data_IF_427783669710
#
_entry.id   IF_427783669710
#
_cell.length_a   1.000
_cell.length_b   1.000
_cell.length_c   1.000
_cell.angle_alpha   90.00
_cell.angle_beta   90.00
_cell.angle_gamma   90.00
#
_symmetry.space_group_name_H-M   'P 1'
#
loop_
_entity.id
_entity.type
_entity.pdbx_description
1 polymer ?
#
# COMPACT_ATOMS: atom_id res chain seq x y z
N UNK A 1 -21.94 -12.34 -25.67
CA UNK A 1 -22.49 -10.98 -25.48
C UNK A 1 -21.02 -10.04 -24.88
N UNK A 2 -20.97 -9.52 -25.73
CA UNK A 2 -20.07 -7.65 -25.42
C UNK A 2 -20.32 -7.55 -24.11
N UNK A 3 -19.84 -7.26 -23.03
CA UNK A 3 -20.28 -6.39 -22.20
C UNK A 3 -19.99 -4.94 -22.14
N UNK A 4 -20.97 -4.51 -23.33
CA UNK A 4 -20.64 -2.87 -23.33
C UNK A 4 -20.09 -2.30 -22.80
N UNK A 5 -19.14 -1.17 -22.12
CA UNK A 5 -18.80 -0.53 -21.31
C UNK A 5 -20.22 -0.01 -20.57
N UNK A 6 -20.62 -0.05 -19.73
CA UNK A 6 -21.83 0.83 -18.71
C UNK A 6 -21.78 2.18 -19.11
N UNK A 7 -20.36 3.23 -19.73
CA UNK A 7 -20.15 4.18 -20.33
C UNK A 7 -20.84 4.88 -21.57
N UNK A 8 -21.03 3.71 -22.18
CA UNK A 8 -21.55 3.69 -23.73
C UNK A 8 -22.52 4.02 -23.53
N UNK A 9 -23.13 3.78 -22.34
CA UNK A 9 -24.71 4.00 -22.93
C UNK A 9 -25.13 5.33 -22.24
N UNK A 10 -24.31 6.60 -22.22
CA UNK A 10 -24.17 7.55 -22.16
C UNK A 10 -23.60 8.51 -22.84
N UNK A 11 -24.37 9.41 -23.48
CA UNK A 11 -24.03 10.78 -24.71
C UNK A 11 -22.54 10.42 -24.40
N UNK A 12 -21.39 10.62 -25.09
CA UNK A 12 -20.67 11.58 -25.11
C UNK A 12 -19.90 12.61 -24.98
N UNK A 13 -19.45 13.35 -23.83
CA UNK A 13 -19.47 14.64 -23.37
C UNK A 13 -20.47 15.54 -23.40
N UNK A 14 -21.21 14.97 -23.12
CA UNK A 14 -22.65 15.85 -22.71
C UNK A 14 -22.67 15.86 -20.76
N UNK A 15 -23.47 17.06 -21.13
CA UNK A 15 -24.00 17.59 -19.36
C UNK A 15 -24.93 16.64 -18.92
N UNK A 16 -24.34 16.06 -17.69
CA UNK A 16 -25.30 15.48 -16.61
C UNK A 16 -26.80 15.77 -16.78
N UNK A 17 -27.16 17.13 -17.60
CA UNK A 17 -28.27 17.75 -17.61
C UNK A 17 -29.35 17.13 -18.60
N UNK A 18 -28.78 16.50 -19.66
CA UNK A 18 -29.46 15.42 -20.68
C UNK A 18 -30.35 14.07 -19.98
N UNK A 19 -29.50 13.94 -18.72
CA UNK A 19 -30.48 12.59 -18.07
C UNK A 19 -31.38 12.32 -16.85
N UNK A 20 -31.21 13.98 -16.79
CA UNK A 20 -32.61 14.84 -15.69
C UNK A 20 -33.69 14.59 -16.61
N UNK A 21 -34.83 14.87 -15.81
CA UNK A 21 -36.00 15.26 -16.37
C UNK A 21 -37.03 15.42 -15.04
N UNK A 22 -37.15 16.99 -14.97
CA UNK A 22 -37.70 17.41 -14.08
C UNK A 22 -37.19 17.21 -12.58
N UNK A 23 -37.88 16.08 -11.63
CA UNK A 23 -37.40 16.09 -10.27
C UNK A 23 -36.47 14.37 -10.58
N UNK A 24 -36.58 13.81 -11.49
CA UNK A 24 -36.35 12.48 -11.85
C UNK A 24 -35.20 12.64 -12.89
N UNK A 25 -34.65 10.74 -12.53
CA UNK A 25 -33.47 10.49 -13.34
C UNK A 25 -33.64 9.99 -14.75
N UNK A 26 -33.75 10.53 -15.94
CA UNK A 26 -33.77 9.88 -17.32
C UNK A 26 -33.10 8.87 -17.98
N UNK A 27 -32.31 7.79 -17.02
CA UNK A 27 -31.49 6.50 -17.24
C UNK A 27 -31.86 5.64 -18.63
N UNK A 28 -30.75 5.49 -19.41
CA UNK A 28 -30.93 5.30 -20.56
C UNK A 28 -31.61 3.20 -20.02
N UNK A 29 -32.91 2.55 -20.17
CA UNK A 29 -33.14 1.48 -20.14
C UNK A 29 -32.40 0.38 -20.28
N UNK A 30 -31.44 0.31 -21.29
CA UNK A 30 -30.28 -0.88 -21.01
C UNK A 30 -29.42 -0.84 -20.18
N UNK A 31 -29.73 0.23 -18.82
CA UNK A 31 -28.57 0.03 -18.00
C UNK A 31 -29.28 -1.02 -17.11
N UNK A 32 -28.10 -1.86 -16.01
CA UNK A 32 -28.78 -2.58 -14.82
C UNK A 32 -29.54 -1.90 -13.85
N UNK A 33 -30.14 -3.12 -13.71
CA UNK A 33 -31.22 -2.23 -12.47
C UNK A 33 -30.93 -1.67 -11.07
N UNK A 34 -29.70 -2.56 -10.81
CA UNK A 34 -28.87 -2.06 -9.89
C UNK A 34 -28.13 -0.70 -9.71
N UNK A 35 -28.02 -0.05 -10.83
CA UNK A 35 -27.80 1.31 -11.03
C UNK A 35 -28.60 2.82 -11.41
N UNK A 36 -30.29 1.55 -12.02
CA UNK A 36 -31.22 2.51 -11.56
C UNK A 36 -31.95 2.30 -10.07
N UNK A 37 -31.79 1.71 -9.14
CA UNK A 37 -31.75 1.65 -7.84
C UNK A 37 -31.01 2.51 -7.23
N UNK A 38 -29.66 2.83 -7.65
CA UNK A 38 -29.01 3.59 -7.56
C UNK A 38 -28.81 4.96 -7.37
N UNK A 39 -29.53 5.26 -8.45
CA UNK A 39 -29.95 6.35 -8.96
C UNK A 39 -31.30 7.25 -8.40
N UNK A 40 -32.27 6.06 -8.36
CA UNK A 40 -33.40 6.60 -7.72
C UNK A 40 -33.04 7.35 -6.23
N UNK A 41 -32.27 6.66 -5.61
CA UNK A 41 -32.03 6.93 -3.96
C UNK A 41 -31.44 8.67 -4.01
N UNK A 42 -30.67 9.63 -5.63
CA UNK A 42 -30.62 10.70 -5.18
C UNK A 42 -31.42 11.70 -5.88
N UNK A 43 -31.32 12.52 -4.69
CA UNK A 43 -32.71 13.72 -5.03
C UNK A 43 -32.24 14.38 -6.11
N UNK A 44 -33.00 14.68 -7.20
CA UNK A 44 -32.95 15.84 -8.28
C UNK A 44 -33.77 16.92 -6.95
N UNK A 45 -33.62 18.15 -6.89
CA UNK A 45 -34.16 19.53 -6.55
C UNK A 45 -34.00 20.62 -7.84
N UNK A 46 -35.00 20.59 -8.09
CA UNK A 46 -35.51 22.43 -8.58
C UNK A 46 -34.71 23.17 -8.25
N UNK A 47 -33.47 24.09 -8.92
CA UNK A 47 -32.57 25.14 -8.65
C UNK A 47 -32.40 25.64 -9.86
N UNK A 48 -32.24 27.06 -10.02
CA UNK A 48 -31.92 27.63 -11.15
C UNK A 48 -30.65 27.78 -11.76
N UNK A 49 -29.58 26.86 -11.14
CA UNK A 49 -28.56 26.65 -11.26
C UNK A 49 -28.13 24.95 -11.04
N UNK A 50 -27.24 24.33 -12.06
CA UNK A 50 -27.05 23.08 -12.24
C UNK A 50 -25.78 22.78 -11.22
N UNK A 51 -26.17 22.60 -9.45
CA UNK A 51 -25.56 22.32 -8.69
C UNK A 51 -25.03 21.08 -8.37
N UNK A 52 -23.81 20.47 -8.16
CA UNK A 52 -23.68 19.27 -7.76
C UNK A 52 -23.86 19.14 -6.25
N UNK A 53 -24.04 19.14 -5.12
CA UNK A 53 -24.21 18.49 -3.76
C UNK A 53 -23.73 17.59 -3.46
N UNK A 54 -22.72 17.04 -2.21
CA UNK A 54 -22.82 15.84 -1.64
C UNK A 54 -23.55 16.19 -0.35
N UNK A 55 -24.33 14.97 -0.09
CA UNK A 55 -25.07 15.12 1.40
C UNK A 55 -25.60 16.25 1.79
N UNK A 56 -25.29 16.97 2.96
CA UNK A 56 -26.21 18.02 3.32
C UNK A 56 -25.71 19.46 2.90
N UNK A 57 -25.65 19.42 1.36
CA UNK A 57 -25.90 20.54 0.32
C UNK A 57 -24.12 21.35 0.17
N UNK A 58 -23.23 20.90 0.49
CA UNK A 58 -22.31 21.27 0.47
C UNK A 58 -21.59 21.74 -0.61
N UNK A 59 -20.77 22.64 -1.26
CA UNK A 59 -20.03 22.48 -2.63
C UNK A 59 -19.08 21.48 -2.47
N UNK A 60 -19.14 20.20 -3.53
CA UNK A 60 -18.31 19.45 -4.09
C UNK A 60 -16.93 19.90 -4.28
N UNK A 61 -16.18 19.53 -3.61
CA UNK A 61 -14.69 19.34 -3.69
C UNK A 61 -14.40 18.42 -4.11
N UNK A 62 -13.15 17.36 -5.08
CA UNK A 62 -12.88 16.41 -4.87
C UNK A 62 -12.28 15.54 -3.03
N UNK A 63 -11.79 16.07 -2.15
CA UNK A 63 -11.90 16.02 -1.17
C UNK A 63 -13.35 15.25 -0.35
N UNK A 64 -14.08 15.67 -0.35
CA UNK A 64 -15.92 15.68 0.07
C UNK A 64 -15.93 14.25 -0.74
N UNK A 65 -15.99 13.94 -2.35
CA UNK A 65 -15.88 12.70 -2.80
C UNK A 65 -15.01 11.58 -1.87
N UNK A 66 -14.01 11.89 -1.92
CA UNK A 66 -13.12 10.73 -1.02
C UNK A 66 -13.27 10.49 0.35
N UNK A 67 -13.47 11.34 1.11
CA UNK A 67 -14.57 11.50 2.55
C UNK A 67 -15.50 10.29 2.09
N UNK A 68 -16.64 10.34 1.50
CA UNK A 68 -17.51 9.87 1.01
C UNK A 68 -17.61 8.26 0.67
N UNK A 69 -16.87 8.67 -0.33
CA UNK A 69 -16.47 6.93 -1.10
C UNK A 69 -15.84 6.14 -0.15
N UNK A 70 -14.76 6.88 0.84
CA UNK A 70 -14.23 5.90 1.92
C UNK A 70 -14.75 5.60 2.94
N UNK A 71 -15.89 6.13 3.25
CA UNK A 71 -16.57 6.23 4.78
C UNK A 71 -16.74 5.17 5.56
N UNK A 72 -17.33 4.17 4.54
CA UNK A 72 -17.25 2.95 5.39
C UNK A 72 -16.03 1.56 5.57
N UNK A 73 -14.70 2.27 4.74
CA UNK A 73 -13.48 1.69 4.98
C UNK A 73 -13.14 1.84 6.13
N UNK A 74 -12.98 0.52 7.03
CA UNK A 74 -11.85 0.23 7.85
C UNK A 74 -10.53 1.06 8.14
N UNK A 75 -10.18 2.25 9.34
CA UNK A 75 -9.21 2.99 9.31
C UNK A 75 -8.14 1.80 9.89
N UNK A 76 -7.13 1.40 8.92
CA UNK A 76 -6.55 0.84 9.98
C UNK A 76 -5.24 1.46 10.48
N UNK A 77 -5.26 0.98 11.53
CA UNK A 77 -4.15 2.40 12.91
C UNK A 77 -2.94 1.97 12.60
N UNK A 78 -2.20 1.46 11.58
CA UNK A 78 -1.12 1.09 11.59
C UNK A 78 -0.94 2.16 10.14
N UNK A 79 -1.30 2.48 9.67
CA UNK A 79 -1.18 3.73 8.55
C UNK A 79 -0.25 4.88 8.48
N UNK A 80 0.09 5.04 10.38
CA UNK A 80 1.05 6.10 10.02
C UNK A 80 2.33 5.59 10.48
N UNK A 81 2.53 4.51 9.91
CA UNK A 81 4.09 3.56 10.13
C UNK A 81 4.64 3.30 8.45
N UNK A 82 4.04 3.43 8.09
CA UNK A 82 4.09 3.30 6.51
C UNK A 82 3.89 4.69 6.06
N UNK A 83 2.95 5.38 6.27
CA UNK A 83 2.57 6.81 5.67
C UNK A 83 3.24 8.17 6.47
N UNK A 84 4.50 7.54 7.20
CA UNK A 84 4.97 8.60 8.46
C UNK A 84 5.72 9.86 7.72
N UNK A 85 5.97 10.77 8.32
CA UNK A 85 6.31 12.44 7.75
C UNK A 85 7.19 12.18 6.24
N UNK A 86 8.52 10.99 6.40
CA UNK A 86 9.71 10.95 5.99
C UNK A 86 9.49 9.84 4.46
N UNK A 87 8.17 9.31 4.33
CA UNK A 87 7.94 8.08 3.76
C UNK A 87 8.66 8.28 2.20
N UNK A 88 8.93 7.31 1.60
CA UNK A 88 9.45 7.14 0.31
C UNK A 88 8.31 6.01 -0.22
N UNK A 89 7.35 7.02 -1.32
CA UNK A 89 6.25 6.14 -2.00
C UNK A 89 6.91 5.08 -2.39
N UNK A 90 8.03 4.55 -3.17
CA UNK A 90 8.29 3.40 -3.45
C UNK A 90 8.35 2.69 -2.65
N UNK A 91 9.00 2.70 -1.14
CA UNK A 91 9.11 2.17 -0.10
C UNK A 91 7.82 1.36 0.63
N UNK A 92 7.17 2.73 0.73
CA UNK A 92 5.81 2.67 1.44
C UNK A 92 4.87 1.57 1.17
N UNK A 93 4.76 2.19 -0.56
CA UNK A 93 4.14 1.17 -1.44
C UNK A 93 3.98 -0.30 -0.84
N UNK A 94 5.30 -0.60 -1.01
CA UNK A 94 5.93 -1.95 -1.04
C UNK A 94 5.40 -2.61 0.23
N UNK A 95 5.88 -2.15 1.31
CA UNK A 95 5.58 -2.30 2.44
C UNK A 95 4.32 -2.11 2.91
N UNK A 96 3.42 -1.19 2.56
CA UNK A 96 1.72 -1.41 2.09
C UNK A 96 1.04 -2.86 1.84
N UNK A 97 1.80 -2.82 1.07
CA UNK A 97 1.50 -4.58 0.21
C UNK A 97 1.80 -5.38 0.92
N UNK A 98 3.06 -5.44 1.23
CA UNK A 98 3.84 -6.55 2.31
C UNK A 98 2.40 -6.60 3.85
N UNK A 99 2.04 -6.08 4.19
CA UNK A 99 1.35 -5.72 5.88
C UNK A 99 -0.26 -6.40 5.08
N UNK A 100 -0.50 -6.13 3.79
CA UNK A 100 -2.11 -6.47 3.56
C UNK A 100 -2.19 -8.26 2.82
N UNK A 101 -1.04 -8.45 2.29
CA UNK A 101 -0.65 -9.31 2.10
C UNK A 101 -0.80 -9.51 0.33
N UNK A 102 -1.02 -8.15 -0.41
CA UNK A 102 -1.00 -7.67 -1.92
C UNK A 102 0.63 -8.29 -2.41
N UNK A 103 1.39 -8.37 -2.05
CA UNK A 103 2.89 -8.85 -2.76
C UNK A 103 2.67 -9.90 -3.80
N UNK A 104 2.99 -10.67 -4.83
CA UNK A 104 3.01 -11.55 -5.37
C UNK A 104 3.89 -12.72 -4.48
N UNK A 105 3.32 -13.06 -3.36
CA UNK A 105 3.72 -14.46 -2.97
C UNK A 105 4.06 -16.04 -3.66
N UNK A 106 4.21 -16.90 -3.28
CA UNK A 106 4.27 -18.47 -3.79
C UNK A 106 2.72 -18.78 -3.38
N UNK A 107 2.24 -18.52 -1.99
CA UNK A 107 0.74 -18.85 -1.62
C UNK A 107 -0.14 -18.02 -2.13
N UNK A 108 0.07 -17.05 -2.19
CA UNK A 108 -1.02 -15.59 -2.94
C UNK A 108 -1.10 -16.31 -4.43
N UNK A 109 -0.29 -17.26 -5.37
CA UNK A 109 -0.24 -17.43 -6.21
C UNK A 109 -1.19 -18.95 -6.30
N UNK A 110 -0.80 -19.86 -5.53
CA UNK A 110 -1.34 -21.20 -5.44
C UNK A 110 -2.82 -20.85 -4.98
N UNK A 111 -3.20 -20.24 -4.24
CA UNK A 111 -4.25 -19.65 -3.63
C UNK A 111 -5.25 -18.98 -4.61
N UNK A 112 -4.45 -19.00 -5.89
CA UNK A 112 -5.25 -18.39 -7.08
C UNK A 112 -5.32 -19.36 -7.80
N UNK A 113 -5.02 -20.54 -7.90
CA UNK A 113 -4.56 -21.57 -8.74
C UNK A 113 -3.67 -21.67 -9.64
N UNK A 114 -2.64 -20.85 -9.51
CA UNK A 114 -1.54 -21.07 -10.48
C UNK A 114 -0.10 -21.70 -9.41
N UNK A 115 0.29 -22.50 -10.47
CA UNK A 115 1.37 -23.41 -9.88
C UNK A 115 2.46 -22.86 -10.08
N UNK A 116 3.31 -22.71 -8.95
CA UNK A 116 4.41 -22.25 -8.75
C UNK A 116 5.15 -22.87 -8.43
N UNK A 117 6.54 -22.75 -8.18
CA UNK A 117 7.32 -23.59 -6.70
C UNK A 117 7.26 -22.41 -5.68
N UNK A 118 7.01 -23.25 -4.93
CA UNK A 118 7.00 -22.78 -3.01
C UNK A 118 8.30 -22.52 -1.92
N UNK A 119 9.46 -23.11 -2.92
CA UNK A 119 10.34 -23.04 -2.11
C UNK A 119 11.03 -21.42 -2.34
N UNK A 120 11.20 -21.19 -1.20
CA UNK A 120 11.64 -19.75 -0.98
C UNK A 120 13.22 -19.46 -1.76
N UNK A 121 12.81 -18.34 -2.69
CA UNK A 121 14.43 -18.31 -3.52
C UNK A 121 15.79 -17.35 -2.79
N UNK A 122 15.21 -17.13 -1.51
CA UNK A 122 16.22 -16.74 -0.16
C UNK A 122 17.05 -17.39 0.27
N UNK A 123 16.50 -18.26 1.13
CA UNK A 123 17.05 -19.56 1.69
C UNK A 123 16.53 -20.94 1.24
N UNK A 124 15.96 -21.07 0.13
CA UNK A 124 15.89 -22.26 -0.16
C UNK A 124 15.36 -23.08 0.80
N UNK A 125 15.02 -23.25 1.97
CA UNK A 125 14.89 -24.12 2.90
C UNK A 125 13.08 -24.05 3.21
N UNK A 126 12.48 -23.20 3.13
CA UNK A 126 10.99 -23.32 3.45
C UNK A 126 9.96 -22.83 2.50
N UNK A 127 8.51 -22.69 2.78
CA UNK A 127 7.70 -22.52 1.78
C UNK A 127 7.31 -20.93 1.68
N UNK A 128 7.40 -20.28 0.96
CA UNK A 128 7.23 -18.79 0.67
C UNK A 128 5.70 -17.95 1.29
N UNK A 129 5.87 -17.89 2.80
CA UNK A 129 5.01 -16.77 3.21
C UNK A 129 5.35 -15.72 3.45
N UNK A 130 4.84 -14.42 3.27
CA UNK A 130 5.21 -13.27 3.85
C UNK A 130 6.29 -13.56 5.06
N UNK A 131 5.29 -14.07 6.10
CA UNK A 131 6.03 -14.04 7.42
C UNK A 131 7.49 -14.44 7.08
N UNK A 132 7.75 -15.74 6.28
CA UNK A 132 8.61 -16.19 6.20
C UNK A 132 9.53 -15.32 5.78
N UNK A 133 9.33 -14.85 4.58
CA UNK A 133 10.11 -13.68 3.80
C UNK A 133 11.12 -12.54 4.37
N UNK A 134 10.03 -12.23 5.13
CA UNK A 134 10.80 -10.87 5.98
C UNK A 134 11.31 -11.38 7.43
N UNK A 135 11.08 -12.24 8.22
CA UNK A 135 11.55 -12.87 9.30
C UNK A 135 11.81 -14.13 9.84
N UNK A 136 11.22 -14.63 8.92
CA UNK A 136 11.42 -16.47 9.52
C UNK A 136 12.63 -16.66 8.36
N UNK A 137 12.98 -15.93 7.00
CA UNK A 137 14.11 -16.66 6.36
C UNK A 137 15.37 -15.71 7.02
N UNK A 138 16.62 -16.64 7.19
CA UNK A 138 17.64 -16.47 7.54
C UNK A 138 18.95 -15.74 6.74
N UNK A 139 18.38 -15.37 5.77
CA UNK A 139 18.81 -14.38 4.92
C UNK A 139 18.42 -12.99 5.08
N UNK A 140 17.25 -13.09 5.20
CA UNK A 140 16.48 -11.55 5.32
C UNK A 140 16.19 -11.16 7.04
N UNK A 141 16.40 -12.31 7.37
CA UNK A 141 16.50 -12.38 9.47
C UNK A 141 18.31 -10.98 9.81
N UNK A 142 19.46 -12.14 8.68
CA UNK A 142 20.30 -11.77 8.91
C UNK A 142 20.52 -10.00 8.48
N UNK A 143 20.13 -9.72 7.79
CA UNK A 143 19.97 -8.24 6.72
C UNK A 143 19.35 -7.39 8.32
N UNK A 144 18.05 -7.51 8.65
CA UNK A 144 17.32 -7.21 9.32
C UNK A 144 18.15 -6.64 10.96
N UNK A 145 18.90 -8.09 11.15
CA UNK A 145 19.58 -7.71 12.53
C UNK A 145 21.04 -6.69 12.42
N UNK A 146 21.37 -6.61 10.84
CA UNK A 146 22.60 -5.88 10.49
C UNK A 146 22.02 -4.46 10.46
N UNK A 147 20.88 -4.38 10.09
CA UNK A 147 20.33 -3.00 9.48
C UNK A 147 20.10 -2.11 11.08
N UNK A 148 19.35 -2.93 12.36
CA UNK A 148 18.46 -2.59 13.21
C UNK A 148 19.57 -3.42 14.72
N UNK A 149 20.79 -3.47 14.76
CA UNK A 149 21.59 -4.13 15.60
C UNK A 149 21.01 -3.31 17.00
N UNK A 150 21.23 -2.32 17.07
CA UNK A 150 20.99 -1.58 18.43
C UNK A 150 19.50 -1.74 18.93
N UNK A 151 18.38 -2.01 18.01
CA UNK A 151 17.41 -3.06 18.38
C UNK A 151 17.36 -4.56 19.12
N UNK A 152 17.53 -4.50 20.24
CA UNK A 152 17.35 -5.85 21.29
C UNK A 152 16.67 -7.18 21.25
N UNK A 153 14.69 -5.99 20.29
CA UNK A 153 13.97 -7.38 20.08
C UNK A 153 14.09 -8.03 18.70
N UNK A 154 15.21 -7.79 18.17
CA UNK A 154 14.57 -8.79 16.58
C UNK A 154 15.18 -10.32 17.15
N UNK A 155 15.42 -10.39 18.20
CA UNK A 155 15.67 -12.37 18.50
C UNK A 155 14.58 -12.64 18.43
N UNK A 156 13.29 -12.32 18.65
CA UNK A 156 11.95 -13.15 18.22
C UNK A 156 10.96 -13.29 17.14
N UNK A 157 12.06 -12.38 15.85
CA UNK A 157 11.78 -12.78 14.46
C UNK A 157 10.25 -12.46 14.51
N UNK A 158 9.85 -10.75 14.84
CA UNK A 158 8.53 -10.56 15.06
C UNK A 158 8.20 -10.03 13.26
N UNK A 159 6.85 -10.27 13.10
CA UNK A 159 6.22 -9.51 11.95
C UNK A 159 6.55 -8.17 11.67
N UNK A 160 6.02 -7.29 10.39
CA UNK A 160 6.46 -6.12 9.77
C UNK A 160 5.28 -5.40 11.24
N UNK A 161 4.36 -5.75 11.18
CA UNK A 161 3.39 -5.18 12.58
C UNK A 161 4.12 -5.14 13.68
N UNK A 162 4.47 -5.92 14.48
CA UNK A 162 5.67 -6.35 15.70
C UNK A 162 6.61 -5.33 15.76
N UNK A 163 7.40 -5.32 14.76
CA UNK A 163 8.47 -4.03 13.76
C UNK A 163 7.82 -2.69 14.07
N UNK A 164 6.96 -2.39 13.94
CA UNK A 164 6.37 -1.05 14.32
C UNK A 164 5.92 -0.58 15.04
N UNK A 165 4.72 -1.57 16.17
CA UNK A 165 4.55 -1.20 17.16
C UNK A 165 5.56 -1.20 18.18
N UNK A 166 6.55 -2.12 18.42
CA UNK A 166 7.69 -1.94 19.50
C UNK A 166 8.41 -1.14 19.51
N UNK A 167 8.79 -0.07 18.00
CA UNK A 167 9.39 1.36 17.66
C UNK A 167 8.14 2.66 18.41
N UNK A 168 6.91 1.95 18.01
CA UNK A 168 6.28 2.89 18.35
C UNK A 168 5.84 2.99 19.75
N UNK A 169 6.21 2.20 20.54
CA UNK A 169 5.85 2.01 22.16
C UNK A 169 7.41 2.59 22.79
N UNK A 170 8.55 2.16 22.14
CA UNK A 170 10.09 3.08 22.89
C UNK A 170 9.89 4.26 22.61
N UNK A 171 9.17 5.33 22.71
CA UNK A 171 9.31 6.23 23.08
C UNK A 171 10.40 7.33 22.32
N UNK A 172 11.25 7.09 21.35
CA UNK A 172 12.51 7.50 20.37
C UNK A 172 12.24 8.66 19.91
N UNK A 173 12.74 9.84 19.89
CA UNK A 173 12.57 10.61 18.74
C UNK A 173 12.53 10.32 17.57
N UNK A 174 13.28 9.19 17.09
CA UNK A 174 13.73 8.59 15.99
C UNK A 174 12.83 7.40 15.33
N UNK A 175 11.68 7.33 15.28
CA UNK A 175 10.65 6.43 15.00
C UNK A 175 10.32 6.59 13.33
N UNK A 176 10.56 7.59 12.98
CA UNK A 176 10.19 7.97 11.49
C UNK A 176 11.53 7.15 10.62
N UNK A 177 12.93 7.43 11.37
CA UNK A 177 13.96 7.30 10.86
C UNK A 177 13.99 5.06 10.93
N UNK A 178 13.43 4.84 11.71
CA UNK A 178 13.33 3.10 11.78
C UNK A 178 11.87 2.89 10.80
N UNK A 179 11.23 3.61 10.87
CA UNK A 179 9.54 3.28 10.17
C UNK A 179 10.23 3.65 8.75
N UNK A 180 11.08 4.20 8.00
CA UNK A 180 11.63 4.81 7.21
C UNK A 180 12.56 3.53 6.18
N UNK A 181 13.12 2.72 7.52
CA UNK A 181 14.65 2.12 7.33
C UNK A 181 13.77 0.57 7.25
N UNK A 182 12.54 0.36 7.68
CA UNK A 182 12.09 -0.94 7.81
C UNK A 182 11.40 -1.00 6.45
N UNK A 183 10.74 0.02 5.76
CA UNK A 183 9.73 -0.02 4.55
C UNK A 183 11.01 -0.30 3.21
N UNK A 184 12.14 0.60 3.68
CA UNK A 184 13.01 0.32 2.63
C UNK A 184 14.28 -1.13 2.28
N UNK A 185 14.20 -2.07 3.87
CA UNK A 185 14.23 -3.16 3.70
C UNK A 185 13.56 -4.31 3.11
N UNK A 186 12.35 -4.14 3.66
CA UNK A 186 10.97 -5.01 3.00
C UNK A 186 11.11 -4.81 1.56
N UNK A 187 11.33 -3.34 0.98
CA UNK A 187 11.30 -3.18 -0.75
C UNK A 187 12.50 -3.85 -1.21
N UNK A 188 13.92 -3.63 -0.54
CA UNK A 188 15.20 -4.17 -1.08
C UNK A 188 15.06 -5.99 -1.09
N UNK A 189 14.46 -6.40 0.27
CA UNK A 189 14.48 -7.81 0.01
C UNK A 189 13.58 -8.33 -0.87
N UNK A 190 12.21 -7.81 -0.81
CA UNK A 190 11.72 -7.97 -2.02
C UNK A 190 11.82 -8.39 -3.45
N UNK A 191 13.07 -7.10 -3.39
CA UNK A 191 13.62 -6.80 -5.07
C UNK A 191 14.56 -8.38 -5.08
N UNK A 192 14.87 -8.27 -4.04
CA UNK A 192 16.35 -9.20 -4.48
C UNK A 192 15.67 -10.74 -4.55
N UNK A 193 14.87 -10.84 -3.93
CA UNK A 193 13.97 -12.01 -3.97
C UNK A 193 13.21 -11.98 -5.50
N UNK A 194 13.29 -11.34 -5.89
CA UNK A 194 12.38 -11.36 -7.53
C UNK A 194 13.60 -11.20 -8.80
N UNK A 195 14.89 -10.79 -8.25
CA UNK A 195 15.84 -10.86 -9.52
C UNK A 195 16.51 -12.36 -9.18
N UNK A 196 16.86 -12.83 -7.96
CA UNK A 196 16.72 -14.46 -8.04
C UNK A 196 15.98 -15.31 -8.83
N UNK A 197 14.53 -15.28 -8.62
CA UNK A 197 13.51 -15.88 -9.35
C UNK A 197 13.72 -15.86 -10.57
N UNK A 198 14.35 -14.65 -11.27
CA UNK A 198 13.63 -13.96 -13.04
C UNK A 198 14.81 -13.53 -13.36
N UNK A 199 15.90 -12.89 -12.19
CA UNK A 199 16.80 -12.59 -12.97
C UNK A 199 18.42 -13.43 -13.06
N UNK A 200 18.29 -14.25 -12.21
CA UNK A 200 19.82 -15.19 -12.29
C UNK A 200 20.54 -14.52 -11.74
N UNK A 201 20.30 -13.54 -10.55
CA UNK A 201 20.92 -12.90 -9.86
C UNK A 201 20.95 -12.93 -8.29
N UNK A 202 22.01 -12.90 -7.76
CA UNK A 202 22.08 -13.31 -6.34
C UNK A 202 23.41 -12.33 -6.04
N UNK A 203 23.11 -11.89 -4.22
CA UNK A 203 23.73 -10.91 -4.09
C UNK A 203 24.03 -11.62 -2.66
N UNK A 204 24.60 -10.98 -1.95
CA UNK A 204 25.32 -11.97 -0.41
C UNK A 204 24.46 -10.68 0.70
N UNK A 205 23.73 -11.06 2.21
CA UNK A 205 23.32 -10.49 3.03
C UNK A 205 24.29 -9.02 3.25
N UNK A 206 25.57 -9.27 3.26
CA UNK A 206 26.06 -8.05 3.83
C UNK A 206 26.11 -7.31 2.32
N UNK A 207 26.00 -6.96 1.47
CA UNK A 207 26.32 -6.44 -0.05
C UNK A 207 24.93 -5.89 0.32
N UNK A 208 23.41 -6.54 0.47
CA UNK A 208 22.32 -5.86 0.63
C UNK A 208 22.47 -5.02 1.56
N UNK A 209 22.74 -5.08 2.79
CA UNK A 209 22.57 -4.19 3.95
C UNK A 209 23.36 -2.83 3.44
N UNK A 210 24.47 -2.97 2.69
CA UNK A 210 25.13 -1.78 2.38
C UNK A 210 24.62 -1.17 1.18
N UNK A 211 23.53 -1.78 0.14
CA UNK A 211 23.00 -0.71 -0.45
C UNK A 211 22.02 -0.86 0.21
N UNK A 212 21.14 -0.83 1.35
CA UNK A 212 19.92 -0.16 1.93
C UNK A 212 20.20 0.72 2.52
N UNK A 213 22.00 0.47 3.30
CA UNK A 213 22.27 1.32 4.18
C UNK A 213 22.43 3.55 3.20
N UNK A 214 23.11 2.55 1.91
CA UNK A 214 23.09 4.13 0.74
C UNK A 214 22.15 4.41 0.12
N UNK A 215 21.12 3.60 0.28
CA UNK A 215 19.24 4.13 -0.31
C UNK A 215 19.48 5.09 1.16
N UNK A 216 18.89 4.56 2.56
CA UNK A 216 18.71 5.32 3.52
C UNK A 216 19.52 6.76 3.40
N UNK A 217 20.90 7.06 3.76
CA UNK A 217 22.37 7.89 3.81
C UNK A 217 21.44 8.63 2.38
N UNK A 218 21.16 8.44 0.92
CA UNK A 218 20.97 9.36 0.05
C UNK A 218 20.09 10.06 0.25
N UNK A 219 18.95 9.65 1.28
CA UNK A 219 17.47 10.12 1.65
C UNK A 219 17.65 11.17 2.64
N UNK A 220 18.34 10.56 3.99
CA UNK A 220 18.81 11.27 4.95
C UNK A 220 19.81 12.93 4.80
N UNK A 221 20.68 12.49 3.78
CA UNK A 221 21.05 14.04 3.42
C UNK A 221 20.84 14.86 3.39
N UNK A 222 19.17 14.82 3.08
CA UNK A 222 18.70 16.72 3.53
C UNK A 222 17.94 16.79 5.02
N UNK A 223 18.27 16.32 6.03
CA UNK A 223 17.76 15.48 7.03
C UNK A 223 18.56 16.84 8.05
N UNK A 224 18.21 17.43 8.92
CA UNK A 224 18.58 18.37 9.87
C UNK A 224 19.37 17.50 11.20
N UNK A 225 18.91 16.33 11.02
CA UNK A 225 19.05 15.62 11.91
C UNK A 225 20.32 14.83 11.40
N UNK A 226 20.78 14.57 10.35
CA UNK A 226 21.42 13.41 9.67
C UNK A 226 22.81 12.70 10.47
N UNK A 227 23.42 13.49 10.97
CA UNK A 227 24.41 12.90 12.36
C UNK A 227 24.03 11.50 13.41
N UNK A 228 23.27 12.46 13.71
CA UNK A 228 22.42 10.84 14.49
C UNK A 228 21.76 10.18 13.90
N UNK A 229 21.28 9.88 12.86
CA UNK A 229 20.78 8.89 11.93
C UNK A 229 22.07 8.01 11.51
N UNK A 230 23.13 8.66 11.24
CA UNK A 230 24.47 7.86 10.65
C UNK A 230 24.94 7.38 11.86
N UNK A 231 25.13 7.06 12.64
CA UNK A 231 25.59 6.46 14.45
C UNK A 231 24.57 5.32 14.30
N UNK A 232 23.49 5.09 13.81
CA UNK A 232 22.33 4.54 14.17
C UNK A 232 22.47 3.51 13.24
N UNK A 233 23.37 3.62 11.89
CA UNK A 233 23.26 2.81 10.51
C UNK A 233 24.62 2.01 11.12
#
# INVERSE_FOLDING_TARGET
MEVQPILNSFPVNESIAVIIDGINWALPASLPEAIHCAFSEISVSPGTHVNLYWGNGKKCKHRHYREFYFKDFAKVNWWKFVWHKWYVIRYSSFCWMAIIGGLKSADSLIAKGINVNAICALCHCSTKTVSHLFFECDYSFSILSKLMSNLGFLLLRPNILQIFEYIDDTHTRNKDFYYLLICCAVYHIWRERNDRKFGDKSVSSTSLVLKIKAAIFSKIMKWKTRGIMMDLL
#
